data_IF_211139884860
#
_entry.id   IF_211139884860
#
_cell.length_a   1.000
_cell.length_b   1.000
_cell.length_c   1.000
_cell.angle_alpha   90.00
_cell.angle_beta   90.00
_cell.angle_gamma   90.00
#
_symmetry.space_group_name_H-M   'P 1'
#
loop_
_entity.id
_entity.type
_entity.pdbx_description
1 polymer ?
#
# COMPACT_ATOMS: atom_id res chain seq x y z
N UNK A 1 -10.09 33.15 38.88
CA UNK A 1 -10.71 33.31 37.65
C UNK A 1 -10.63 33.26 36.59
N UNK A 2 -10.79 32.09 35.97
CA UNK A 2 -10.49 31.52 34.53
C UNK A 2 -10.83 32.74 33.92
N UNK A 3 -10.42 33.19 32.48
CA UNK A 3 -10.66 33.97 31.57
C UNK A 3 -10.50 33.32 30.38
N UNK A 4 -11.31 33.24 29.33
CA UNK A 4 -11.78 32.82 28.45
C UNK A 4 -10.76 33.56 27.29
N UNK A 5 -9.79 32.47 26.59
CA UNK A 5 -8.98 33.03 25.11
C UNK A 5 -9.87 33.46 24.31
N UNK A 6 -9.51 34.41 23.71
CA UNK A 6 -10.37 34.48 22.13
C UNK A 6 -10.58 33.10 21.36
N UNK A 7 -9.72 32.33 21.34
CA UNK A 7 -10.24 30.60 20.51
C UNK A 7 -11.66 30.10 21.12
N UNK A 8 -11.68 30.02 22.35
CA UNK A 8 -12.40 29.50 22.74
C UNK A 8 -13.96 30.29 22.75
N UNK A 9 -13.95 31.85 22.32
CA UNK A 9 -14.99 32.53 22.39
C UNK A 9 -15.21 32.71 20.84
N UNK A 10 -14.30 32.41 19.80
CA UNK A 10 -14.76 32.37 19.12
C UNK A 10 -14.76 30.89 18.02
N UNK A 11 -14.75 30.10 19.09
CA UNK A 11 -15.02 28.31 18.43
C UNK A 11 -16.30 28.63 17.86
N UNK A 12 -16.67 27.78 16.80
CA UNK A 12 -17.46 27.26 16.07
C UNK A 12 -17.46 25.47 15.65
N UNK A 13 -18.04 24.96 16.79
CA UNK A 13 -17.55 23.27 16.50
C UNK A 13 -17.97 23.24 15.59
N UNK A 14 -19.15 23.22 14.46
CA UNK A 14 -19.95 22.89 12.98
C UNK A 14 -18.82 23.29 11.98
N UNK A 15 -18.45 24.61 12.30
CA UNK A 15 -17.53 24.91 11.01
C UNK A 15 -15.50 24.53 11.19
N UNK A 16 -15.65 24.06 13.01
CA UNK A 16 -14.53 22.57 12.84
C UNK A 16 -14.44 21.58 12.48
N UNK A 17 -15.61 20.92 12.61
CA UNK A 17 -15.86 19.37 12.05
C UNK A 17 -15.81 19.43 10.67
N UNK A 18 -16.86 20.63 9.88
CA UNK A 18 -16.84 20.66 8.29
C UNK A 18 -15.63 20.20 7.77
N UNK A 19 -14.04 21.50 8.42
CA UNK A 19 -13.20 21.44 8.21
C UNK A 19 -12.12 20.43 8.27
N UNK A 20 -12.75 19.75 9.19
CA UNK A 20 -12.25 18.32 9.68
C UNK A 20 -12.32 17.31 8.77
N UNK A 21 -13.84 17.48 7.95
CA UNK A 21 -13.98 16.60 6.86
C UNK A 21 -13.67 16.47 6.21
N UNK A 22 -13.74 17.99 5.42
CA UNK A 22 -12.66 18.05 4.53
C UNK A 22 -11.37 17.77 4.27
N UNK A 23 -10.89 18.01 5.63
CA UNK A 23 -8.84 17.33 5.47
C UNK A 23 -8.97 15.63 5.06
N UNK A 24 -9.60 15.02 5.57
CA UNK A 24 -9.71 13.99 5.65
C UNK A 24 -10.30 13.35 4.44
N UNK A 25 -11.36 13.90 3.76
CA UNK A 25 -11.23 13.26 2.20
C UNK A 25 -10.50 13.66 1.18
N UNK A 26 -9.83 14.49 1.54
CA UNK A 26 -8.67 15.04 0.80
C UNK A 26 -6.80 13.70 0.67
N UNK A 27 -7.21 13.50 2.13
CA UNK A 27 -6.15 12.53 2.70
C UNK A 27 -6.74 11.09 2.19
N UNK A 28 -8.12 10.91 2.36
CA UNK A 28 -8.50 9.64 1.45
C UNK A 28 -8.12 9.74 -0.69
N UNK A 29 -8.70 10.84 -0.47
CA UNK A 29 -8.31 10.82 -2.41
C UNK A 29 -6.63 10.88 -2.39
N UNK A 30 -6.04 11.22 -1.82
CA UNK A 30 -4.57 11.61 -2.22
C UNK A 30 -3.90 9.90 -1.50
N UNK A 31 -4.36 8.94 -0.63
CA UNK A 31 -4.06 8.11 -0.48
C UNK A 31 -4.32 7.10 -1.55
N UNK A 32 -5.56 6.94 -2.39
CA UNK A 32 -6.34 6.24 -3.24
C UNK A 32 -5.32 6.47 -4.71
N UNK A 33 -5.06 7.96 -4.83
CA UNK A 33 -4.14 8.09 -6.22
C UNK A 33 -2.59 7.70 -5.85
N UNK A 34 -2.27 7.35 -4.90
CA UNK A 34 -0.48 6.35 -4.36
C UNK A 34 -0.71 4.81 -4.73
N UNK A 35 -2.17 4.63 -4.00
CA UNK A 35 -2.08 3.64 -3.99
C UNK A 35 -2.14 3.05 -5.82
N UNK A 36 -3.26 3.70 -6.69
CA UNK A 36 -3.39 3.12 -7.94
C UNK A 36 -1.87 3.48 -8.37
N UNK A 37 -1.00 4.18 -8.17
CA UNK A 37 -0.12 4.51 -9.04
C UNK A 37 1.19 3.77 -8.66
N UNK A 38 1.03 2.90 -6.98
CA UNK A 38 1.61 1.84 -7.08
C UNK A 38 1.40 0.51 -7.35
N UNK A 39 0.37 0.28 -7.44
CA UNK A 39 -0.72 -0.92 -8.19
C UNK A 39 -0.34 -0.91 -10.17
N UNK A 40 0.00 0.30 -10.74
CA UNK A 40 0.45 -0.01 -11.95
C UNK A 40 1.69 0.18 -12.33
N UNK A 41 2.70 0.84 -11.37
CA UNK A 41 3.78 0.51 -10.93
C UNK A 41 4.64 -0.94 -11.05
N UNK A 42 3.70 -1.77 -9.75
CA UNK A 42 3.89 -3.39 -9.75
C UNK A 42 3.62 -4.12 -10.78
N UNK A 43 2.33 -3.65 -11.67
CA UNK A 43 2.35 -4.34 -13.00
C UNK A 43 2.89 -4.13 -14.30
N UNK A 44 3.15 -2.90 -14.53
CA UNK A 44 4.55 -3.09 -15.37
C UNK A 44 5.69 -3.17 -14.84
N UNK A 45 6.55 -3.43 -13.74
CA UNK A 45 7.25 -4.48 -13.20
C UNK A 45 7.30 -5.79 -13.99
N UNK A 46 6.11 -6.01 -12.76
CA UNK A 46 5.82 -7.92 -13.20
C UNK A 46 6.00 -8.18 -14.54
N UNK A 47 5.15 -7.21 -15.57
CA UNK A 47 5.14 -7.55 -16.94
C UNK A 47 6.69 -7.52 -17.56
N UNK A 48 7.87 -6.70 -17.28
CA UNK A 48 8.88 -6.36 -17.22
C UNK A 48 9.74 -7.42 -16.82
N UNK A 49 9.31 -8.19 -15.94
CA UNK A 49 10.14 -9.30 -15.25
C UNK A 49 9.55 -10.43 -16.08
N UNK A 50 8.81 -10.75 -16.35
CA UNK A 50 7.49 -11.65 -16.76
C UNK A 50 7.67 -12.42 -17.96
N UNK A 51 8.02 -11.20 -18.92
CA UNK A 51 8.37 -11.51 -20.18
C UNK A 51 9.65 -12.20 -20.79
N UNK A 52 10.37 -12.15 -19.64
CA UNK A 52 11.78 -13.33 -19.96
C UNK A 52 11.21 -14.58 -19.66
N UNK A 53 10.32 -14.77 -18.56
CA UNK A 53 10.24 -15.95 -18.22
C UNK A 53 9.45 -17.27 -19.15
N UNK A 54 9.94 -17.93 -19.23
CA UNK A 54 9.61 -18.96 -20.57
C UNK A 54 9.03 -19.98 -19.85
N UNK A 55 7.34 -20.70 -19.87
CA UNK A 55 7.19 -21.35 -19.09
C UNK A 55 8.11 -22.46 -19.39
N UNK A 56 8.20 -23.37 -18.51
CA UNK A 56 8.63 -24.52 -18.46
C UNK A 56 8.07 -25.63 -17.72
N UNK A 57 7.36 -27.00 -18.37
CA UNK A 57 6.76 -27.84 -17.54
C UNK A 57 7.68 -28.75 -16.89
N UNK A 58 7.31 -29.13 -15.74
CA UNK A 58 8.11 -29.80 -14.89
C UNK A 58 7.79 -31.69 -14.42
N UNK A 59 8.65 -32.35 -14.91
CA UNK A 59 8.30 -33.93 -14.83
C UNK A 59 9.23 -34.28 -13.98
N UNK A 60 8.64 -35.70 -13.59
CA UNK A 60 9.18 -36.73 -12.63
C UNK A 60 10.73 -37.02 -13.17
N UNK A 61 11.36 -36.72 -12.71
CA UNK A 61 13.39 -36.90 -12.88
C UNK A 61 13.67 -35.56 -13.15
N UNK A 62 13.11 -34.79 -13.59
CA UNK A 62 13.48 -33.00 -13.72
C UNK A 62 14.38 -32.74 -12.62
N UNK A 63 15.68 -32.32 -12.75
CA UNK A 63 16.41 -31.46 -11.30
C UNK A 63 16.23 -30.09 -11.70
N UNK A 64 15.26 -29.42 -10.19
CA UNK A 64 15.08 -28.25 -10.17
C UNK A 64 16.01 -27.81 -9.05
N UNK A 65 16.44 -26.52 -9.19
CA UNK A 65 16.90 -25.56 -8.24
C UNK A 65 16.04 -25.19 -7.22
N UNK A 66 16.38 -25.80 -5.68
CA UNK A 66 15.44 -25.41 -4.79
C UNK A 66 16.56 -24.76 -3.91
N UNK A 67 15.84 -24.27 -2.50
CA UNK A 67 16.73 -23.54 -1.37
C UNK A 67 17.38 -24.63 -0.96
N UNK A 68 18.13 -24.38 -0.24
CA UNK A 68 18.81 -25.14 0.82
C UNK A 68 17.94 -26.14 1.88
N UNK A 69 17.79 -25.32 2.52
CA UNK A 69 16.30 -25.93 3.44
C UNK A 69 15.16 -26.20 3.15
N UNK A 70 15.34 -26.87 2.30
CA UNK A 70 13.60 -27.29 1.41
C UNK A 70 14.21 -28.39 0.92
N UNK A 71 15.83 -28.29 0.46
CA UNK A 71 16.15 -29.81 -0.25
C UNK A 71 16.86 -30.63 0.65
N UNK A 72 17.28 -30.23 1.94
CA UNK A 72 17.58 -31.13 2.91
C UNK A 72 16.57 -32.43 3.51
N UNK A 73 17.15 -33.79 2.88
CA UNK A 73 16.35 -34.65 3.48
C UNK A 73 16.34 -34.68 5.09
N UNK A 74 17.29 -34.02 5.58
CA UNK A 74 17.61 -34.59 6.95
C UNK A 74 17.39 -33.71 8.09
N UNK A 75 16.67 -32.83 7.84
CA UNK A 75 15.72 -31.75 8.28
C UNK A 75 14.11 -32.27 8.80
#
# INVERSE_FOLDING_TARGET
VVFPTLRIQTYNKEASNQQLGENLDLLEENRVDAHLRTLAYKRAIAKLYNHRVRPRLIKAGDLVLRKAEVSDPTR
#
